data_IF_193046952298
#
_entry.id   IF_193046952298
#
_cell.length_a   1.000
_cell.length_b   1.000
_cell.length_c   1.000
_cell.angle_alpha   90.00
_cell.angle_beta   90.00
_cell.angle_gamma   90.00
#
_symmetry.space_group_name_H-M   'P 1'
#
loop_
_entity.id
_entity.type
_entity.pdbx_description
1 polymer ?
#
# COMPACT_ATOMS: atom_id res chain seq x y z
N UNK A 1 32.25 25.66 12.77
CA UNK A 1 30.98 25.59 13.09
C UNK A 1 30.12 25.79 12.16
N UNK A 2 30.02 26.69 11.67
CA UNK A 2 28.87 26.74 10.37
C UNK A 2 29.00 25.90 9.42
N UNK A 3 30.28 25.38 8.90
CA UNK A 3 30.72 24.81 7.62
C UNK A 3 29.95 23.02 7.67
N UNK A 4 29.76 22.48 8.86
CA UNK A 4 29.55 21.32 9.17
C UNK A 4 27.71 21.06 9.67
N UNK A 5 27.42 22.06 10.07
CA UNK A 5 25.72 22.32 10.17
C UNK A 5 25.49 22.13 8.51
N UNK A 6 26.06 22.87 7.22
CA UNK A 6 25.41 23.36 6.31
C UNK A 6 25.59 21.50 5.68
N UNK A 7 26.51 21.11 5.82
CA UNK A 7 26.47 19.81 5.17
C UNK A 7 25.96 18.66 5.69
N UNK A 8 25.26 18.72 6.67
CA UNK A 8 24.42 17.85 7.12
C UNK A 8 23.15 18.15 6.94
N UNK A 9 22.81 19.15 7.07
CA UNK A 9 21.49 19.57 5.98
C UNK A 9 21.32 19.36 5.17
N UNK A 10 22.39 19.35 3.83
CA UNK A 10 22.36 19.09 2.56
C UNK A 10 22.08 17.49 2.64
N UNK A 11 22.72 16.35 3.23
CA UNK A 11 22.64 15.36 3.61
C UNK A 11 20.87 14.53 3.45
N UNK A 12 20.72 15.50 4.62
CA UNK A 12 19.04 15.65 5.19
C UNK A 12 18.42 15.41 4.51
N UNK A 13 18.39 16.60 3.27
CA UNK A 13 17.39 16.91 2.24
C UNK A 13 17.61 15.97 1.22
N UNK A 14 18.49 15.56 0.77
CA UNK A 14 19.01 14.11 -0.31
C UNK A 14 18.13 12.96 0.42
N UNK A 15 18.19 12.74 1.73
CA UNK A 15 17.69 11.59 2.65
C UNK A 15 16.19 11.19 1.98
N UNK A 16 15.50 12.74 2.48
CA UNK A 16 14.38 13.49 1.98
C UNK A 16 13.85 13.07 0.59
N UNK A 17 14.14 13.72 -0.20
CA UNK A 17 14.76 13.62 -1.58
C UNK A 17 13.82 11.99 -2.14
N UNK A 18 14.96 11.20 -1.70
CA UNK A 18 14.98 9.68 -2.13
C UNK A 18 14.07 8.91 -1.37
N UNK A 19 13.38 9.32 -0.45
CA UNK A 19 12.54 8.68 -0.04
C UNK A 19 11.26 8.86 -0.93
N UNK A 20 11.36 10.34 -0.84
CA UNK A 20 9.78 10.89 -1.90
C UNK A 20 10.06 9.99 -3.21
N UNK A 21 10.88 10.26 -4.12
CA UNK A 21 10.93 9.25 -5.18
C UNK A 21 10.16 7.86 -4.88
N UNK A 22 11.25 6.85 -4.17
CA UNK A 22 10.61 5.84 -3.64
C UNK A 22 9.08 5.91 -3.55
N UNK A 23 8.53 6.51 -2.18
CA UNK A 23 7.32 6.55 -2.00
C UNK A 23 5.88 7.45 -2.26
N UNK A 24 6.36 8.81 -2.80
CA UNK A 24 5.25 9.50 -3.58
C UNK A 24 5.21 9.73 -4.75
N UNK A 25 6.63 9.82 -5.33
CA UNK A 25 6.31 9.97 -6.86
C UNK A 25 6.25 8.85 -7.57
N UNK A 26 6.42 7.70 -7.14
CA UNK A 26 6.33 6.27 -7.41
C UNK A 26 4.78 5.54 -7.64
N UNK A 27 4.08 6.68 -6.89
CA UNK A 27 2.58 6.47 -6.77
C UNK A 27 2.35 4.89 -6.65
N UNK A 28 2.59 4.48 -5.67
CA UNK A 28 2.65 2.82 -5.58
C UNK A 28 2.17 2.67 -4.02
N UNK A 29 1.96 3.56 -3.60
CA UNK A 29 1.63 3.73 -1.80
C UNK A 29 0.66 4.55 -1.57
N UNK A 30 -0.22 4.69 -2.87
CA UNK A 30 -1.60 6.20 -2.42
C UNK A 30 -1.98 6.08 -1.25
N UNK A 31 -2.93 5.32 -1.07
CA UNK A 31 -4.09 4.82 0.14
C UNK A 31 -3.05 4.63 1.54
N UNK A 32 -1.73 4.16 1.35
CA UNK A 32 -0.86 3.98 2.84
C UNK A 32 -0.75 5.67 3.07
N UNK A 33 -0.03 6.00 2.34
CA UNK A 33 0.84 7.03 2.60
C UNK A 33 -0.84 8.59 2.90
N UNK A 34 -1.67 8.40 2.14
CA UNK A 34 -2.64 9.48 2.18
C UNK A 34 -3.22 9.05 4.05
N UNK A 35 -3.17 7.43 4.65
CA UNK A 35 -3.70 7.74 5.88
C UNK A 35 -2.37 7.69 6.72
N UNK A 36 -1.49 7.46 6.34
CA UNK A 36 -0.04 7.31 7.37
C UNK A 36 0.35 9.06 7.50
N UNK A 37 0.31 10.21 6.62
CA UNK A 37 0.43 11.59 6.56
C UNK A 37 -0.10 12.11 7.53
N UNK A 38 -2.05 11.63 8.24
CA UNK A 38 -3.09 12.36 9.14
C UNK A 38 -1.72 12.09 9.99
N UNK A 39 -0.72 11.21 11.03
CA UNK A 39 0.01 10.92 12.02
C UNK A 39 1.19 11.88 12.48
N UNK A 40 1.17 12.33 11.49
CA UNK A 40 2.26 13.37 11.25
C UNK A 40 1.82 15.42 10.89
N UNK A 41 2.43 15.72 11.60
CA UNK A 41 1.99 17.24 11.58
C UNK A 41 2.27 17.92 10.57
N UNK A 42 3.17 17.41 9.74
CA UNK A 42 3.77 18.25 8.24
C UNK A 42 3.95 16.70 7.36
N UNK A 43 3.21 16.57 5.60
CA UNK A 43 4.14 15.72 5.33
C UNK A 43 5.81 15.98 5.17
N UNK A 44 6.57 17.06 5.61
CA UNK A 44 8.01 17.18 5.30
C UNK A 44 8.46 16.00 6.40
N UNK A 45 7.70 16.55 8.03
CA UNK A 45 8.04 15.53 8.82
C UNK A 45 8.10 14.51 8.98
N UNK A 46 7.17 13.52 8.35
CA UNK A 46 6.96 12.20 7.52
C UNK A 46 7.97 11.67 6.93
N UNK A 47 8.49 12.35 6.00
CA UNK A 47 9.57 11.69 5.26
C UNK A 47 10.57 11.76 5.48
N UNK A 48 10.96 13.15 6.38
CA UNK A 48 12.20 13.40 7.23
C UNK A 48 12.52 12.17 8.29
N UNK A 49 11.46 11.77 8.80
CA UNK A 49 11.69 10.95 9.72
C UNK A 49 11.71 9.00 9.14
N UNK A 50 11.46 9.15 8.05
CA UNK A 50 11.20 8.00 7.02
C UNK A 50 12.68 7.98 6.64
N UNK A 51 13.16 9.06 6.51
CA UNK A 51 14.51 8.91 5.45
C UNK A 51 15.82 9.02 6.67
N UNK A 52 16.02 8.95 7.68
CA UNK A 52 16.34 8.97 9.05
C UNK A 52 16.77 7.67 9.33
N UNK A 53 15.31 6.99 9.11
CA UNK A 53 14.63 5.70 9.99
C UNK A 53 15.79 5.18 8.74
N UNK A 54 15.47 5.26 7.00
CA UNK A 54 16.47 4.32 6.05
C UNK A 54 17.86 4.60 6.14
N UNK A 55 18.19 5.44 6.97
CA UNK A 55 19.45 5.52 6.98
C UNK A 55 19.93 4.62 7.98
N UNK A 56 19.39 4.82 9.33
CA UNK A 56 19.89 4.00 10.04
C UNK A 56 19.96 2.57 9.32
N UNK A 57 18.92 2.41 9.30
CA UNK A 57 18.59 0.98 8.31
C UNK A 57 19.66 0.63 7.60
N UNK A 58 20.57 1.39 7.35
CA UNK A 58 21.49 0.83 6.04
C UNK A 58 20.53 0.48 4.36
N UNK A 59 19.22 1.02 4.36
CA UNK A 59 18.36 0.87 3.57
C UNK A 59 18.69 1.49 2.12
N UNK A 60 19.45 2.73 2.15
CA UNK A 60 19.78 3.27 1.19
C UNK A 60 20.93 2.60 0.59
N UNK A 61 21.58 1.78 0.57
CA UNK A 61 23.37 1.35 0.54
C UNK A 61 22.70 -0.15 -0.32
N UNK A 62 21.33 -0.42 -0.23
CA UNK A 62 20.61 -1.67 -1.09
C UNK A 62 19.78 -1.02 -2.15
N UNK A 63 19.74 -1.94 -3.00
CA UNK A 63 18.83 -2.26 -4.03
C UNK A 63 17.20 -3.16 -2.93
N UNK A 64 16.23 -2.81 -3.26
CA UNK A 64 15.03 -3.61 -3.07
C UNK A 64 14.17 -3.84 -3.80
N UNK A 65 13.47 -5.18 -4.21
CA UNK A 65 12.59 -5.54 -5.24
C UNK A 65 11.44 -4.77 -4.30
N UNK A 66 10.25 -4.52 -5.12
CA UNK A 66 8.86 -4.03 -5.04
C UNK A 66 8.55 -4.34 -3.77
N UNK A 67 8.37 -5.34 -3.32
CA UNK A 67 8.04 -5.68 -1.47
C UNK A 67 8.47 -5.20 -0.59
N UNK A 68 10.22 -5.39 -1.01
CA UNK A 68 10.80 -4.78 0.27
C UNK A 68 10.83 -3.45 0.85
N UNK A 69 10.30 -2.55 -0.23
CA UNK A 69 9.92 -1.39 0.05
C UNK A 69 8.51 -1.66 0.85
N UNK A 70 7.63 -1.89 0.47
CA UNK A 70 6.46 -1.87 1.09
C UNK A 70 6.46 -2.85 3.10
N UNK A 71 7.44 -3.69 3.01
CA UNK A 71 8.24 -4.20 4.38
C UNK A 71 9.33 -3.32 4.59
N UNK A 72 9.76 -2.64 4.34
CA UNK A 72 10.72 -1.38 5.03
C UNK A 72 9.95 -0.12 5.46
N UNK A 73 8.74 0.26 4.52
CA UNK A 73 7.78 1.35 5.24
C UNK A 73 6.81 0.66 6.80
N UNK A 74 6.64 -0.58 6.68
CA UNK A 74 6.09 -1.24 7.34
C UNK A 74 6.71 -1.28 8.71
N UNK A 75 8.18 -1.77 8.63
CA UNK A 75 8.89 -2.12 9.82
C UNK A 75 9.60 -0.32 10.13
N UNK A 76 9.02 0.70 9.39
CA UNK A 76 9.24 2.12 9.88
C UNK A 76 8.15 2.31 11.15
N UNK A 77 6.72 1.89 10.33
CA UNK A 77 5.89 2.16 10.81
C UNK A 77 5.20 1.52 12.39
N UNK A 78 5.71 0.12 12.66
CA UNK A 78 5.73 -0.52 13.14
C UNK A 78 6.72 -0.04 14.95
N UNK A 79 7.94 1.62 14.08
CA UNK A 79 8.62 1.71 15.54
C UNK A 79 7.62 2.78 15.89
N UNK A 80 6.73 3.49 14.35
CA UNK A 80 6.12 4.93 15.08
C UNK A 80 4.46 4.21 15.69
N UNK A 81 3.78 3.44 15.35
CA UNK A 81 2.69 2.77 16.14
C UNK A 81 2.11 3.08 17.13
N UNK A 82 2.48 2.93 18.19
CA UNK A 82 2.64 3.49 19.50
C UNK A 82 2.76 4.53 20.08
N UNK A 83 3.47 5.09 19.27
CA UNK A 83 3.40 7.17 20.01
C UNK A 83 2.65 7.23 19.04
N UNK A 84 2.39 6.95 18.32
CA UNK A 84 1.24 7.96 17.48
C UNK A 84 -0.37 7.56 17.18
N UNK A 85 -0.83 6.36 17.61
CA UNK A 85 -1.96 5.74 17.84
C UNK A 85 -2.23 5.14 16.29
N UNK A 86 -1.14 4.80 15.83
CA UNK A 86 -1.07 4.48 14.15
C UNK A 86 -1.79 2.88 14.62
N UNK A 87 -2.78 2.35 13.34
CA UNK A 87 -3.27 1.15 13.12
C UNK A 87 -2.48 0.11 12.79
N UNK A 88 -1.85 -0.68 13.15
CA UNK A 88 -0.75 -1.45 12.29
C UNK A 88 -1.39 -2.68 11.37
N UNK A 89 -2.30 -3.38 11.40
CA UNK A 89 -3.37 -3.76 10.78
C UNK A 89 -4.15 -2.55 9.93
N UNK A 90 -4.80 -1.52 10.12
CA UNK A 90 -5.32 -0.59 8.81
C UNK A 90 -4.06 -0.15 7.79
N UNK A 91 -2.28 0.27 8.04
CA UNK A 91 -1.61 0.43 7.25
C UNK A 91 -1.70 -1.09 6.42
N UNK A 92 -1.07 -2.38 7.04
CA UNK A 92 -1.37 -3.83 6.17
C UNK A 92 -2.07 -3.86 5.35
N UNK A 93 -3.16 -3.59 5.52
CA UNK A 93 -4.70 -3.53 4.60
C UNK A 93 -4.62 -2.46 3.57
N UNK A 94 -4.37 -1.43 3.47
CA UNK A 94 -4.07 -0.53 2.65
C UNK A 94 -2.81 -0.86 1.90
N UNK A 95 -1.50 -1.32 2.46
CA UNK A 95 -0.38 -1.74 1.73
C UNK A 95 -1.15 -2.82 0.65
N UNK A 96 -1.90 -3.57 1.46
CA UNK A 96 -2.09 -4.93 0.22
C UNK A 96 -3.07 -4.05 -1.02
N UNK A 97 -4.42 -3.29 -0.66
CA UNK A 97 -4.73 -2.49 -1.68
C UNK A 97 -3.79 -1.79 -2.82
N UNK A 98 -2.57 -1.09 -2.34
CA UNK A 98 -1.75 -0.49 -3.00
C UNK A 98 -1.13 -1.90 -4.09
N UNK A 99 -0.49 -2.48 -3.54
CA UNK A 99 0.34 -3.41 -4.27
C UNK A 99 -0.92 -4.26 -5.05
N UNK A 100 -2.21 -4.44 -5.03
CA UNK A 100 -2.62 -5.50 -6.00
C UNK A 100 -3.58 -4.37 -6.99
N UNK A 101 -3.84 -3.08 -6.51
CA UNK A 101 -3.74 -2.09 -7.36
C UNK A 101 -2.79 -2.23 -8.68
N UNK A 102 -2.10 -2.34 -8.28
CA UNK A 102 -0.76 -2.10 -9.48
C UNK A 102 -0.91 -3.34 -10.41
N UNK A 103 -0.84 -4.41 -9.51
CA UNK A 103 -0.14 -5.74 -10.38
C UNK A 103 -1.47 -7.29 -9.41
N UNK A 104 -0.97 -7.79 -10.06
CA UNK A 104 -1.85 -9.67 -9.80
C UNK A 104 -0.43 -10.00 -9.42
N UNK A 105 -0.19 -9.79 -8.25
CA UNK A 105 0.80 -10.86 -7.21
C UNK A 105 0.72 -12.50 -7.59
N UNK A 106 1.93 -12.66 -7.34
CA UNK A 106 1.92 -14.89 -7.57
C UNK A 106 1.88 -15.44 -6.30
N UNK A 107 2.59 -14.41 -5.32
CA UNK A 107 2.47 -14.77 -3.69
C UNK A 107 1.84 -13.73 -3.28
N UNK A 108 1.05 -14.04 -2.00
CA UNK A 108 0.52 -13.30 -1.00
C UNK A 108 1.66 -12.73 -0.08
N UNK A 109 1.91 -11.36 -0.17
CA UNK A 109 2.45 -10.55 1.05
C UNK A 109 2.52 -11.23 2.44
N UNK A 110 3.71 -11.48 3.41
CA UNK A 110 3.41 -12.06 4.48
C UNK A 110 2.58 -11.20 5.82
N UNK A 111 3.04 -10.36 5.13
CA UNK A 111 1.61 -9.35 6.35
C UNK A 111 0.46 -9.25 5.21
N UNK A 112 -0.06 -10.25 4.42
CA UNK A 112 -1.53 -10.04 4.09
C UNK A 112 -1.92 -10.87 5.25
N UNK A 113 -3.34 -10.60 5.28
CA UNK A 113 -3.84 -11.26 6.73
C UNK A 113 -5.27 -12.53 5.67
N UNK A 114 -5.01 -13.55 6.65
CA UNK A 114 -5.38 -14.95 6.39
C UNK A 114 -7.11 -14.70 5.65
N UNK A 115 -7.26 -15.46 4.31
CA UNK A 115 -8.09 -15.33 3.28
C UNK A 115 -8.98 -16.26 3.42
N UNK A 116 -8.80 -17.30 4.25
CA UNK A 116 -9.08 -19.00 3.99
C UNK A 116 -10.82 -18.63 4.17
N UNK A 117 -11.30 -18.41 4.67
CA UNK A 117 -12.63 -17.82 5.53
C UNK A 117 -13.95 -17.68 4.40
N UNK A 118 -13.20 -16.72 3.08
CA UNK A 118 -13.62 -16.09 2.04
C UNK A 118 -13.78 -17.00 0.73
N UNK A 119 -13.17 -18.19 0.70
CA UNK A 119 -13.14 -19.34 -0.50
C UNK A 119 -14.06 -19.29 -1.00
N UNK A 120 -15.22 -20.02 -0.17
CA UNK A 120 -16.47 -20.04 -0.91
C UNK A 120 -16.78 -18.83 -1.96
N UNK A 121 -16.73 -17.79 -1.00
CA UNK A 121 -17.46 -16.20 -1.21
C UNK A 121 -16.31 -16.01 -2.57
N UNK A 122 -15.48 -16.11 -3.07
CA UNK A 122 -14.52 -15.86 -3.58
C UNK A 122 -14.60 -17.02 -5.10
N UNK A 123 -15.42 -18.06 -5.03
CA UNK A 123 -15.53 -18.95 -6.49
C UNK A 123 -16.92 -18.32 -6.63
N UNK A 124 -17.81 -18.01 -5.77
CA UNK A 124 -18.80 -17.51 -6.14
C UNK A 124 -18.59 -15.95 -6.74
N UNK A 125 -18.37 -15.24 -6.58
CA UNK A 125 -17.98 -13.91 -7.17
C UNK A 125 -17.28 -13.88 -8.55
N UNK A 126 -16.46 -15.03 -8.85
CA UNK A 126 -15.35 -14.86 -10.36
C UNK A 126 -16.05 -16.03 -10.74
N UNK A 127 -17.40 -16.75 -10.38
CA UNK A 127 -18.17 -17.57 -11.73
C UNK A 127 -19.57 -16.74 -11.68
N UNK A 128 -19.53 -15.25 -10.76
CA UNK A 128 -20.33 -13.94 -11.09
C UNK A 128 -19.74 -13.48 -12.72
N UNK A 129 -18.16 -12.95 -12.37
CA UNK A 129 -17.71 -11.75 -12.74
C UNK A 129 -17.79 -12.81 -14.47
N UNK A 130 -17.01 -13.70 -14.44
CA UNK A 130 -17.19 -15.02 -15.61
C UNK A 130 -17.65 -14.98 -16.47
N UNK A 131 -19.48 -15.18 -15.49
CA UNK A 131 -20.50 -14.91 -16.54
C UNK A 131 -20.82 -13.76 -17.02
N UNK A 132 -21.00 -12.49 -16.24
CA UNK A 132 -21.15 -11.26 -17.15
C UNK A 132 -20.31 -10.62 -17.78
N UNK A 133 -18.68 -10.95 -17.63
CA UNK A 133 -17.46 -10.41 -18.79
C UNK A 133 -17.58 -11.62 -20.17
N UNK A 134 -18.36 -13.18 -20.00
CA UNK A 134 -18.07 -13.51 -20.87
C UNK A 134 -16.51 -14.23 -20.63
N UNK A 135 -16.22 -14.59 -19.88
CA UNK A 135 -14.89 -15.34 -19.41
C UNK A 135 -14.62 -16.89 -19.15
N UNK A 136 -13.44 -17.72 -19.88
CA UNK A 136 -13.71 -18.76 -19.22
C UNK A 136 -13.08 -18.51 -17.73
N UNK A 137 -13.83 -19.46 -17.24
CA UNK A 137 -13.58 -19.58 -15.85
C UNK A 137 -12.04 -20.21 -15.31
N UNK A 138 -11.29 -20.45 -16.01
CA UNK A 138 -9.75 -20.90 -15.81
C UNK A 138 -8.69 -19.72 -16.38
N UNK A 139 -9.38 -18.70 -17.02
CA UNK A 139 -8.32 -17.36 -17.63
C UNK A 139 -8.99 -16.30 -15.72
N UNK A 140 -9.61 -16.39 -15.48
CA UNK A 140 -10.00 -15.18 -14.13
C UNK A 140 -9.28 -14.49 -13.33
N UNK A 141 -8.99 -15.77 -12.47
CA UNK A 141 -8.06 -15.79 -11.02
C UNK A 141 -6.49 -15.72 -12.00
N UNK A 142 -5.98 -15.48 -13.41
CA UNK A 142 -4.59 -15.13 -14.09
C UNK A 142 -4.64 -13.96 -14.18
N UNK A 143 -5.89 -13.23 -14.54
CA UNK A 143 -6.19 -12.03 -15.06
C UNK A 143 -6.34 -11.06 -14.57
N UNK A 144 -7.38 -11.63 -12.89
CA UNK A 144 -8.29 -10.58 -12.36
C UNK A 144 -7.96 -11.15 -10.28
N UNK A 145 -8.20 -9.88 -9.99
CA UNK A 145 -7.83 -10.31 -8.39
C UNK A 145 -9.22 -10.39 -7.39
N UNK A 146 -9.46 -10.43 -6.30
CA UNK A 146 -10.46 -10.05 -5.27
C UNK A 146 -9.58 -10.17 -4.15
N UNK A 147 -9.81 -8.98 -3.25
CA UNK A 147 -9.47 -9.03 -2.03
C UNK A 147 -10.41 -8.77 -1.15
N UNK A 148 -10.46 -9.04 0.06
CA UNK A 148 -11.11 -8.60 1.16
C UNK A 148 -10.28 -7.47 2.09
N UNK A 149 -10.93 -6.39 2.65
CA UNK A 149 -10.80 -5.78 3.83
C UNK A 149 -11.72 -5.36 4.42
N UNK A 150 -10.97 -5.41 6.02
CA UNK A 150 -12.05 -5.48 6.64
C UNK A 150 -12.48 -3.58 6.76
N UNK A 151 -12.33 -3.00 6.61
CA UNK A 151 -13.45 -1.34 6.28
C UNK A 151 -12.98 -0.91 5.00
N UNK A 152 -13.70 0.04 4.93
CA UNK A 152 -13.39 1.16 3.22
C UNK A 152 -12.36 1.39 3.54
N UNK A 153 -11.39 1.07 2.79
CA UNK A 153 -10.01 1.41 2.63
C UNK A 153 -10.07 3.04 1.71
N UNK A 154 -10.89 3.19 0.82
CA UNK A 154 -11.11 5.06 0.24
C UNK A 154 -11.18 5.46 1.54
N UNK A 155 -12.47 5.76 2.59
CA UNK A 155 -12.80 6.24 3.18
C UNK A 155 -11.63 6.63 4.48
N UNK A 156 -11.27 5.15 5.30
CA UNK A 156 -9.91 5.31 6.24
C UNK A 156 -8.91 5.95 5.28
N UNK A 157 -8.73 5.83 4.38
CA UNK A 157 -7.33 6.60 4.01
C UNK A 157 -7.49 8.03 3.80
N UNK A 158 -8.40 8.37 3.36
CA UNK A 158 -8.95 9.73 3.51
C UNK A 158 -9.02 10.38 4.66
N UNK A 159 -9.51 9.72 6.00
CA UNK A 159 -10.12 10.35 7.07
C UNK A 159 -9.06 10.25 8.31
N UNK A 160 -7.68 9.02 7.81
CA UNK A 160 -6.98 8.64 8.95
C UNK A 160 -7.62 8.01 10.36
N UNK A 161 -8.93 7.42 10.17
CA UNK A 161 -9.86 6.52 10.80
C UNK A 161 -10.36 5.65 10.33
N UNK A 162 -10.32 4.61 10.94
CA UNK A 162 -10.74 3.33 10.36
C UNK A 162 -12.34 3.59 10.08
N UNK A 163 -12.85 3.16 9.07
CA UNK A 163 -14.04 3.45 8.95
C UNK A 163 -15.15 2.47 7.63
N UNK A 164 -16.14 2.66 7.87
CA UNK A 164 -16.97 1.55 7.54
C UNK A 164 -16.62 -0.07 7.65
N UNK A 165 -17.16 -0.90 7.20
CA UNK A 165 -17.55 -2.33 6.99
C UNK A 165 -16.59 -2.86 6.32
N UNK A 166 -16.25 -4.33 6.19
CA UNK A 166 -16.02 -5.29 5.48
C UNK A 166 -16.24 -4.95 3.78
N UNK A 167 -15.31 -4.94 2.74
CA UNK A 167 -15.45 -4.75 1.73
C UNK A 167 -14.70 -6.09 1.00
N UNK A 168 -15.02 -6.32 -0.23
CA UNK A 168 -14.78 -6.70 -1.14
C UNK A 168 -14.34 -6.06 -2.66
N UNK A 169 -13.39 -6.21 -2.98
CA UNK A 169 -12.46 -5.70 -4.04
C UNK A 169 -11.90 -6.38 -5.42
N UNK A 170 -12.45 -6.19 -6.42
CA UNK A 170 -12.30 -6.75 -7.56
C UNK A 170 -11.12 -5.80 -8.09
N UNK A 171 -10.00 -6.38 -8.85
CA UNK A 171 -9.07 -5.81 -9.20
C UNK A 171 -9.04 -6.21 -10.92
N UNK A 172 -9.31 -5.47 -12.21
CA UNK A 172 -9.76 -6.22 -13.24
C UNK A 172 -7.93 -5.66 -14.06
N UNK A 173 -7.17 -6.79 -14.25
CA UNK A 173 -5.61 -5.81 -15.22
C UNK A 173 -5.60 -5.94 -16.28
N UNK A 174 -6.55 -6.52 -17.34
CA UNK A 174 -7.17 -6.19 -18.39
C UNK A 174 -7.28 -4.75 -18.65
N UNK A 175 -8.00 -3.95 -18.20
CA UNK A 175 -8.50 -2.56 -17.99
C UNK A 175 -7.68 -2.08 -16.77
N UNK A 176 -6.66 -0.78 -17.32
CA UNK A 176 -5.48 -0.49 -16.73
C UNK A 176 -5.91 1.00 -16.70
N UNK A 177 -6.00 1.73 -16.12
CA UNK A 177 -5.61 3.30 -16.05
C UNK A 177 -4.54 3.73 -17.00
N UNK A 178 -4.13 4.66 -18.32
CA UNK A 178 -3.33 4.81 -18.80
C UNK A 178 -2.28 5.29 -18.63
N UNK A 179 -2.34 6.05 -17.63
CA UNK A 179 -1.88 7.11 -16.91
C UNK A 179 -0.56 5.99 -15.51
N UNK A 180 -1.88 6.11 -14.84
CA UNK A 180 -1.25 5.55 -13.51
C UNK A 180 -1.24 3.86 -13.53
N UNK A 181 -1.30 3.23 -14.56
CA UNK A 181 -1.21 1.90 -14.92
C UNK A 181 -1.72 1.07 -13.66
N UNK A 182 -2.37 1.35 -12.93
CA UNK A 182 -3.07 1.13 -11.26
C UNK A 182 -4.29 -0.01 -12.81
N UNK A 183 -4.71 -1.41 -11.63
CA UNK A 183 -6.03 -2.28 -12.16
C UNK A 183 -7.55 -0.98 -12.14
N UNK A 184 -8.44 -1.36 -13.48
CA UNK A 184 -9.75 -0.76 -12.87
C UNK A 184 -9.98 -2.02 -11.47
N UNK A 185 -11.00 -1.37 -11.05
CA UNK A 185 -11.49 -2.08 -9.69
C UNK A 185 -13.00 -1.73 -9.80
N UNK A 186 -13.63 -2.41 -8.89
CA UNK A 186 -15.07 -2.58 -8.71
C UNK A 186 -15.10 -2.98 -7.29
N UNK A 187 -15.91 -2.15 -6.31
CA UNK A 187 -15.94 -2.74 -4.83
C UNK A 187 -17.98 -3.50 -4.64
N UNK A 188 -17.66 -4.62 -3.79
CA UNK A 188 -19.11 -5.28 -3.44
C UNK A 188 -19.37 -4.86 -1.84
N UNK A 189 -20.21 -4.52 -1.92
CA UNK A 189 -20.71 -4.78 -0.39
C UNK A 189 -21.35 -5.92 0.40
N UNK A 190 -20.86 -6.11 1.13
CA UNK A 190 -20.59 -7.17 2.52
C UNK A 190 -22.77 -7.14 2.14
#
# INVERSE_FOLDING_TARGET
MYQLDFYDEIIRLKQVEEVLELYYNSSQFKLTLAYLLHFWETPFSFYEQLGHFYEKEGYFLKKHARIGYYENLLAFVKKECQNRGIEENVVKELMIYDLYARENLKTRPSFGKDLSEYKQLYVTLYQHIAKEKQLDSKWIGKRHHIETFSFDVFATSKTGKRTGTCQHIYFNYDERNPLTKDASYRTFPT
#
